data_IF_570336187972
#
_entry.id   IF_570336187972
#
_cell.length_a   1.000
_cell.length_b   1.000
_cell.length_c   1.000
_cell.angle_alpha   90.00
_cell.angle_beta   90.00
_cell.angle_gamma   90.00
#
_symmetry.space_group_name_H-M   'P 1'
#
loop_
_entity.id
_entity.type
_entity.pdbx_description
1 polymer ?
#
# COMPACT_ATOMS: atom_id res chain seq x y z
N UNK A 1 37.03 -10.17 25.29
CA UNK A 1 36.04 -11.04 24.67
C UNK A 1 34.70 -11.08 25.28
N UNK A 2 34.04 -9.81 25.03
CA UNK A 2 32.82 -9.29 25.98
C UNK A 2 31.78 -10.38 25.25
N UNK A 3 30.93 -11.47 26.33
CA UNK A 3 29.58 -12.10 25.89
C UNK A 3 28.80 -11.52 26.15
N UNK A 4 27.75 -10.48 25.36
CA UNK A 4 26.78 -9.60 25.72
C UNK A 4 26.07 -11.03 25.30
N UNK A 5 25.38 -11.00 26.71
CA UNK A 5 24.48 -12.12 26.60
C UNK A 5 23.31 -11.34 26.24
N UNK A 6 22.79 -11.16 24.62
CA UNK A 6 21.52 -10.83 24.55
C UNK A 6 20.25 -11.70 25.56
N UNK A 7 19.88 -10.64 26.34
CA UNK A 7 18.67 -10.80 27.36
C UNK A 7 17.58 -10.41 26.35
N UNK A 8 17.25 -11.73 25.90
CA UNK A 8 16.00 -11.77 24.85
C UNK A 8 15.27 -11.67 26.22
N UNK A 9 14.68 -10.16 25.97
CA UNK A 9 13.40 -9.59 26.50
C UNK A 9 12.32 -10.43 26.16
N UNK A 10 12.05 -11.45 27.45
CA UNK A 10 10.53 -12.36 27.46
C UNK A 10 9.70 -11.34 27.37
N UNK A 11 9.03 -11.23 26.45
CA UNK A 11 7.92 -10.27 26.82
C UNK A 11 6.61 -11.28 27.01
N UNK A 12 6.49 -10.87 28.29
CA UNK A 12 5.48 -11.56 29.28
C UNK A 12 3.80 -10.60 28.81
N UNK A 13 4.20 -9.50 28.09
CA UNK A 13 3.38 -8.78 27.79
C UNK A 13 2.31 -9.61 26.83
N UNK A 14 0.74 -10.02 27.11
CA UNK A 14 0.08 -10.49 26.47
C UNK A 14 -0.75 -10.10 24.75
N UNK A 15 -0.26 -10.60 23.82
CA UNK A 15 -0.46 -10.16 22.55
C UNK A 15 -1.76 -9.64 22.28
N UNK A 16 -3.04 -9.65 22.98
CA UNK A 16 -4.69 -9.56 22.67
C UNK A 16 -4.24 -8.06 23.76
N UNK A 17 -3.71 -8.23 24.73
CA UNK A 17 -3.22 -6.38 25.60
C UNK A 17 -2.82 -6.04 24.91
N UNK A 18 -1.43 -6.20 23.85
CA UNK A 18 -0.53 -5.81 23.32
C UNK A 18 -1.57 -4.91 22.03
N UNK A 19 -2.56 -5.16 21.22
CA UNK A 19 -3.17 -4.95 20.16
C UNK A 19 -4.38 -4.37 20.81
N UNK A 20 -4.84 -4.46 22.00
CA UNK A 20 -6.00 -3.47 22.22
C UNK A 20 -5.22 -2.36 22.83
N UNK A 21 -3.93 -2.39 23.52
CA UNK A 21 -3.22 -1.17 23.30
C UNK A 21 -2.93 0.17 22.17
N UNK A 22 -2.81 -1.12 21.23
CA UNK A 22 -2.06 -0.14 20.09
C UNK A 22 -3.72 0.39 19.27
N UNK A 23 -4.86 -0.29 19.12
CA UNK A 23 -5.64 0.79 19.50
C UNK A 23 -6.56 1.85 19.63
N UNK A 24 -5.51 2.18 20.60
CA UNK A 24 -5.70 3.88 21.60
C UNK A 24 -4.19 4.17 21.25
N UNK A 25 -3.28 3.50 21.08
CA UNK A 25 -2.19 4.61 20.74
C UNK A 25 -1.61 5.23 18.91
N UNK A 26 -1.15 6.60 19.36
CA UNK A 26 -1.14 7.08 18.51
C UNK A 26 0.14 6.25 17.49
N UNK A 27 0.30 6.91 15.83
CA UNK A 27 0.75 5.96 15.12
C UNK A 27 2.34 6.29 15.32
N UNK A 28 3.16 7.77 15.82
CA UNK A 28 4.38 7.28 16.44
C UNK A 28 4.95 6.87 17.18
N UNK A 29 4.26 6.48 17.88
CA UNK A 29 4.52 5.68 19.42
C UNK A 29 4.36 4.66 19.09
N UNK A 30 3.36 3.99 17.91
CA UNK A 30 2.97 2.61 17.47
C UNK A 30 4.77 2.47 16.91
N UNK A 31 5.00 3.09 16.14
CA UNK A 31 6.56 3.19 15.83
C UNK A 31 7.44 2.56 16.71
N UNK A 32 7.66 3.37 17.73
CA UNK A 32 8.72 3.55 18.68
C UNK A 32 8.32 1.79 19.04
N UNK A 33 7.11 1.08 19.24
CA UNK A 33 6.94 -0.16 19.71
C UNK A 33 7.75 -1.31 18.68
N UNK A 34 7.55 -0.87 17.31
CA UNK A 34 8.13 -1.98 16.27
C UNK A 34 9.57 -1.92 16.54
N UNK A 35 10.25 -1.04 17.14
CA UNK A 35 11.86 -0.50 17.13
C UNK A 35 12.42 -1.13 18.40
N UNK A 36 11.50 -1.46 19.29
CA UNK A 36 11.76 -1.49 20.86
C UNK A 36 11.80 -3.35 20.69
N UNK A 37 10.80 -4.21 20.47
CA UNK A 37 11.23 -5.69 20.67
C UNK A 37 10.49 -6.57 19.36
N UNK A 38 11.12 -7.80 19.18
CA UNK A 38 10.74 -8.50 17.97
C UNK A 38 9.40 -8.79 18.17
N UNK A 39 8.82 -9.31 19.27
CA UNK A 39 7.40 -9.95 19.44
C UNK A 39 6.85 -8.70 18.99
N UNK A 40 7.02 -7.52 19.60
CA UNK A 40 6.09 -6.22 19.22
C UNK A 40 6.46 -5.98 18.09
N UNK A 41 7.25 -6.13 17.20
CA UNK A 41 7.25 -6.11 15.57
C UNK A 41 5.87 -7.14 14.72
N UNK A 42 5.66 -8.47 15.30
CA UNK A 42 5.40 -9.56 14.92
C UNK A 42 3.87 -8.83 15.09
N UNK A 43 3.26 -8.92 16.07
CA UNK A 43 2.44 -8.69 16.51
C UNK A 43 1.44 -7.39 15.91
N UNK A 44 2.36 -6.11 15.45
CA UNK A 44 2.17 -5.08 15.49
C UNK A 44 2.16 -4.34 13.58
N UNK A 45 3.22 -5.01 13.58
CA UNK A 45 3.63 -4.86 11.82
C UNK A 45 1.87 -5.25 10.80
N UNK A 46 1.54 -6.20 11.36
CA UNK A 46 0.06 -6.67 10.34
C UNK A 46 -0.70 -5.44 10.61
N UNK A 47 -1.21 -5.02 11.76
CA UNK A 47 -1.90 -3.69 11.82
C UNK A 47 -1.49 -2.29 10.95
N UNK A 48 -0.25 -1.79 11.57
CA UNK A 48 0.30 -0.99 11.38
C UNK A 48 0.37 -0.56 9.48
N UNK A 49 0.87 -1.51 8.70
CA UNK A 49 1.13 -1.83 7.46
C UNK A 49 -0.28 -2.22 6.60
N UNK A 50 -1.06 -2.19 7.35
CA UNK A 50 -2.59 -2.82 6.86
C UNK A 50 -2.80 -1.95 5.87
N UNK A 51 -3.25 -0.73 6.09
CA UNK A 51 -3.75 0.46 4.82
C UNK A 51 -2.09 1.42 4.76
N UNK A 52 -1.75 1.33 3.43
CA UNK A 52 -0.42 2.74 3.34
C UNK A 52 -0.78 3.45 2.86
N UNK A 53 -0.65 4.24 3.07
CA UNK A 53 -0.83 5.80 2.31
C UNK A 53 0.14 6.79 2.06
N UNK A 54 0.53 7.40 1.24
CA UNK A 54 1.39 7.91 0.48
C UNK A 54 0.56 8.86 -0.44
N UNK A 55 0.76 10.31 0.37
CA UNK A 55 0.62 11.84 -0.16
C UNK A 55 1.50 12.29 -0.66
N UNK A 56 1.55 12.52 -1.96
CA UNK A 56 2.97 13.54 -2.45
C UNK A 56 2.20 14.87 -2.22
N UNK A 57 2.63 15.92 -2.00
CA UNK A 57 2.94 16.91 -1.92
C UNK A 57 2.79 17.92 -2.59
N UNK A 58 1.81 19.34 -2.77
CA UNK A 58 1.50 19.74 -4.18
C UNK A 58 2.29 20.70 -4.57
N UNK A 59 3.25 20.78 -5.67
CA UNK A 59 4.43 21.16 -6.07
C UNK A 59 4.78 22.58 -5.71
N UNK A 60 5.37 23.42 -4.82
CA UNK A 60 5.70 24.92 -4.80
C UNK A 60 4.99 25.24 -3.13
N UNK A 61 4.81 24.31 -2.17
CA UNK A 61 4.94 24.11 -0.80
C UNK A 61 5.88 23.68 -0.45
N UNK A 62 6.63 24.92 0.58
CA UNK A 62 7.66 24.41 0.99
C UNK A 62 7.50 23.35 2.26
N UNK A 63 7.18 21.95 1.79
CA UNK A 63 7.18 21.58 2.64
C UNK A 63 8.65 20.36 3.22
N UNK A 64 9.33 20.13 4.22
CA UNK A 64 10.25 20.12 4.86
C UNK A 64 10.45 18.45 4.32
N UNK A 65 9.72 17.50 4.28
CA UNK A 65 9.45 15.93 3.68
C UNK A 65 9.06 15.85 1.92
N UNK A 66 9.09 17.09 1.47
CA UNK A 66 8.62 16.54 -0.26
C UNK A 66 9.17 15.11 -0.65
N UNK A 67 10.52 14.79 0.00
CA UNK A 67 10.48 13.23 -0.15
C UNK A 67 9.84 12.19 0.27
N UNK A 68 8.93 12.39 1.13
CA UNK A 68 8.71 11.84 2.24
C UNK A 68 7.81 10.21 1.34
N UNK A 69 6.95 10.50 -0.21
CA UNK A 69 6.31 9.51 -0.79
C UNK A 69 7.27 8.57 -1.51
N UNK A 70 8.84 9.19 -1.73
CA UNK A 70 9.56 8.13 -2.29
C UNK A 70 10.32 7.39 -1.36
N UNK A 71 10.96 8.29 0.30
CA UNK A 71 10.72 7.35 1.50
C UNK A 71 10.44 6.03 1.60
N UNK A 72 8.64 6.73 1.98
CA UNK A 72 7.76 5.12 2.34
C UNK A 72 8.05 4.28 1.18
N UNK A 73 7.98 4.48 -0.11
CA UNK A 73 8.08 3.35 -1.19
C UNK A 73 8.91 2.81 -1.27
N UNK A 74 10.34 3.25 -1.11
CA UNK A 74 11.46 2.49 -1.34
C UNK A 74 12.04 1.99 0.07
N UNK A 75 11.39 2.30 1.03
CA UNK A 75 11.83 1.23 2.66
C UNK A 75 10.27 0.09 2.67
N UNK A 76 9.53 0.23 1.80
CA UNK A 76 8.24 -0.85 1.12
C UNK A 76 8.81 -1.75 0.30
N UNK A 77 9.91 -1.37 -0.58
CA UNK A 77 10.51 -2.14 -1.92
C UNK A 77 11.90 -2.91 -0.97
N UNK A 78 12.45 -2.13 0.07
CA UNK A 78 13.23 -2.46 0.64
C UNK A 78 13.13 -3.95 1.53
N UNK A 79 11.82 -4.08 2.11
CA UNK A 79 11.26 -4.58 2.98
C UNK A 79 10.80 -6.23 2.35
N UNK A 80 10.55 -6.23 0.55
CA UNK A 80 10.00 -7.34 -0.21
C UNK A 80 11.17 -8.46 0.02
N UNK A 81 12.62 -7.89 -0.30
CA UNK A 81 13.91 -9.20 0.19
C UNK A 81 13.78 -9.99 0.88
N UNK A 82 12.81 -9.69 2.50
CA UNK A 82 12.16 -10.83 3.41
C UNK A 82 11.60 -11.44 3.01
N UNK A 83 10.47 -11.38 1.86
CA UNK A 83 9.60 -12.57 1.44
C UNK A 83 10.17 -13.81 1.69
N UNK A 84 11.57 -14.03 0.99
CA UNK A 84 12.12 -15.36 1.06
C UNK A 84 13.03 -15.80 2.11
N UNK A 85 12.67 -15.10 3.11
CA UNK A 85 13.79 -15.60 4.40
C UNK A 85 12.33 -16.02 5.22
N UNK A 86 12.56 -16.52 6.03
CA UNK A 86 11.84 -17.65 6.97
C UNK A 86 11.94 -16.22 8.48
N UNK A 87 12.06 -15.32 8.43
CA UNK A 87 12.08 -13.90 8.91
C UNK A 87 10.69 -12.87 8.13
N UNK A 88 9.74 -13.53 7.33
CA UNK A 88 8.88 -12.94 6.85
C UNK A 88 8.42 -11.97 7.63
N UNK A 89 8.67 -11.34 9.00
CA UNK A 89 7.96 -10.40 9.50
C UNK A 89 8.64 -9.22 9.53
N UNK A 90 9.54 -8.84 8.48
CA UNK A 90 9.94 -8.09 8.07
C UNK A 90 9.84 -7.44 6.28
N UNK A 91 8.77 -8.56 6.06
CA UNK A 91 8.09 -8.44 4.98
C UNK A 91 7.07 -7.38 4.89
N UNK A 92 7.48 -6.12 4.91
CA UNK A 92 6.07 -5.11 5.39
C UNK A 92 4.73 -5.91 4.18
N UNK A 93 5.30 -5.47 2.97
CA UNK A 93 4.01 -5.42 1.47
C UNK A 93 3.16 -6.87 2.18
N UNK A 94 3.53 -7.88 2.88
CA UNK A 94 2.38 -8.72 2.67
C UNK A 94 1.74 -8.70 3.63
N UNK A 95 1.12 -7.32 4.65
CA UNK A 95 0.49 -7.17 5.43
C UNK A 95 -0.24 -6.13 4.47
N UNK A 96 -0.10 -5.77 3.58
CA UNK A 96 -0.69 -4.59 2.61
C UNK A 96 -1.72 -5.57 1.97
N UNK A 97 -3.45 -4.70 2.67
CA UNK A 97 -4.57 -4.72 2.26
C UNK A 97 -5.16 -3.47 1.62
N UNK A 98 -4.49 -2.33 2.11
CA UNK A 98 -5.19 -1.06 1.32
C UNK A 98 -3.97 -0.09 1.02
N UNK A 99 -3.95 0.16 -0.07
CA UNK A 99 -3.03 1.53 -0.45
C UNK A 99 -3.71 2.46 -1.14
N UNK A 100 -3.21 3.98 -0.80
CA UNK A 100 -3.68 4.82 -1.30
C UNK A 100 -2.53 5.69 -1.55
N UNK A 101 -2.64 6.08 -3.16
CA UNK A 101 -1.61 7.33 -3.40
C UNK A 101 -2.22 8.25 -4.04
N UNK A 102 -1.92 9.54 -3.74
CA UNK A 102 -2.36 10.97 -3.42
C UNK A 102 -1.43 11.73 -3.93
N UNK A 103 -1.05 11.84 -5.41
CA UNK A 103 -0.38 12.81 -5.80
C UNK A 103 -1.16 14.32 -6.55
N UNK A 104 -0.29 15.29 -6.98
CA UNK A 104 -0.13 16.45 -7.32
C UNK A 104 0.74 16.36 -7.82
N UNK A 105 2.28 16.23 -7.97
CA UNK A 105 3.22 16.56 -8.31
C UNK A 105 3.34 15.65 -9.47
N UNK A 106 3.92 15.88 -10.81
CA UNK A 106 3.90 14.67 -11.78
C UNK A 106 5.05 14.40 -12.14
N UNK A 107 6.26 15.04 -11.39
CA UNK A 107 8.20 15.33 -11.72
C UNK A 107 7.59 13.79 -10.53
N UNK A 108 7.34 14.15 -9.40
CA UNK A 108 7.41 12.80 -8.48
C UNK A 108 6.83 11.46 -8.79
N UNK A 109 5.38 12.06 -9.80
CA UNK A 109 5.03 10.48 -10.32
C UNK A 109 5.81 9.69 -10.97
N UNK A 110 7.23 10.13 -12.13
CA UNK A 110 7.83 9.55 -12.78
C UNK A 110 8.58 8.94 -12.06
N UNK A 111 9.27 8.60 -10.75
CA UNK A 111 9.80 8.24 -10.27
C UNK A 111 9.00 7.43 -8.75
N UNK A 112 7.83 8.04 -8.30
CA UNK A 112 7.02 7.14 -6.96
C UNK A 112 5.84 5.77 -7.94
N UNK A 113 5.47 6.32 -9.00
CA UNK A 113 4.20 5.49 -9.95
C UNK A 113 5.03 4.04 -10.24
N UNK A 114 6.56 4.11 -10.66
CA UNK A 114 7.30 2.67 -10.70
C UNK A 114 7.78 1.79 -9.22
N UNK A 115 7.80 2.99 -8.27
CA UNK A 115 7.81 2.21 -6.99
C UNK A 115 6.63 2.12 -6.38
N UNK A 116 5.57 2.11 -6.55
CA UNK A 116 4.01 1.97 -6.12
C UNK A 116 3.84 0.51 -6.97
N UNK A 117 3.89 0.53 -7.78
CA UNK A 117 3.45 -0.54 -9.11
C UNK A 117 4.46 -1.95 -8.55
N UNK A 118 5.94 -1.90 -8.17
CA UNK A 118 6.80 -3.14 -7.79
C UNK A 118 5.73 -3.39 -5.87
N UNK A 119 5.31 -2.05 -5.21
CA UNK A 119 4.86 -2.71 -4.04
C UNK A 119 3.41 -3.36 -4.69
N UNK A 120 3.03 -2.73 -5.03
CA UNK A 120 1.55 -3.49 -5.56
C UNK A 120 1.60 -4.81 -5.73
N UNK A 121 2.58 -5.41 -6.68
CA UNK A 121 2.97 -6.35 -7.22
C UNK A 121 3.56 -7.77 -6.02
N UNK A 122 3.97 -7.25 -5.29
CA UNK A 122 4.60 -7.66 -3.62
C UNK A 122 3.65 -7.45 -2.80
N UNK A 123 2.54 -7.26 -3.01
CA UNK A 123 1.80 -7.09 -1.50
C UNK A 123 0.50 -8.06 -1.64
N UNK A 124 0.51 -9.58 -1.72
CA UNK A 124 0.03 -10.56 -2.17
C UNK A 124 -1.82 -10.48 -1.68
N UNK A 125 -1.61 -9.85 -0.59
CA UNK A 125 -2.87 -9.61 -0.09
C UNK A 125 -4.27 -8.41 -0.26
N UNK A 126 -3.58 -7.80 -0.80
CA UNK A 126 -3.68 -6.30 -1.79
C UNK A 126 -5.58 -6.27 -2.43
N UNK A 127 -6.52 -5.85 -1.63
CA UNK A 127 -8.02 -5.31 -1.96
C UNK A 127 -8.15 -4.48 -1.86
N UNK A 128 -7.41 -3.51 -2.03
CA UNK A 128 -8.47 -2.01 -2.12
C UNK A 128 -7.20 -0.77 -2.44
N UNK A 129 -7.49 -0.28 -3.57
CA UNK A 129 -6.43 0.59 -4.63
C UNK A 129 -7.21 1.83 -4.03
N UNK A 130 -6.74 3.41 -3.96
CA UNK A 130 -7.20 4.42 -4.27
C UNK A 130 -6.37 4.96 -5.36
N UNK A 131 -6.46 5.34 -6.42
CA UNK A 131 -5.78 6.48 -6.58
C UNK A 131 -5.80 7.87 -7.59
N UNK A 132 -4.93 8.76 -6.58
CA UNK A 132 -5.59 9.77 -7.43
C UNK A 132 -4.15 10.55 -7.63
N UNK A 133 -3.91 10.81 -9.11
CA UNK A 133 -2.96 11.61 -9.52
C UNK A 133 -3.33 12.87 -10.50
N UNK A 134 -2.38 13.72 -10.98
CA UNK A 134 -2.83 14.99 -11.78
C UNK A 134 -2.61 14.57 -13.29
N UNK A 135 -3.45 14.95 -14.37
CA UNK A 135 -3.85 14.59 -15.51
C UNK A 135 -2.52 14.08 -16.13
N UNK A 136 -1.41 14.56 -16.28
CA UNK A 136 0.24 14.75 -16.91
C UNK A 136 0.39 13.03 -16.31
N UNK A 137 -0.16 12.93 -15.10
CA UNK A 137 0.69 11.43 -14.66
C UNK A 137 -0.19 10.12 -15.30
N UNK A 138 -1.58 10.72 -15.30
CA UNK A 138 -2.32 9.44 -16.12
C UNK A 138 -1.97 8.34 -16.97
N UNK A 139 -1.35 8.99 -17.91
CA UNK A 139 -0.71 8.08 -18.93
C UNK A 139 0.20 7.08 -18.39
N UNK A 140 1.07 7.49 -17.49
CA UNK A 140 1.98 6.49 -17.03
C UNK A 140 1.15 5.60 -15.96
N UNK A 141 0.60 6.12 -14.91
CA UNK A 141 0.12 5.03 -14.06
C UNK A 141 -1.13 4.33 -15.31
N UNK A 142 -1.37 4.25 -16.13
CA UNK A 142 -2.04 3.58 -16.87
C UNK A 142 -1.47 2.60 -17.39
N UNK A 143 -0.31 3.12 -18.09
CA UNK A 143 0.93 2.20 -18.67
C UNK A 143 1.68 1.42 -17.71
N UNK A 144 1.47 1.41 -16.14
CA UNK A 144 2.02 0.50 -15.04
C UNK A 144 0.70 -0.19 -14.93
N UNK A 145 -0.35 0.09 -14.38
CA UNK A 145 -1.68 -0.70 -14.53
C UNK A 145 -1.49 -1.83 -15.12
N UNK A 146 -1.59 -1.38 -16.64
CA UNK A 146 -1.82 -2.31 -17.45
C UNK A 146 -0.51 -3.45 -17.75
N UNK A 147 0.90 -3.12 -17.38
CA UNK A 147 1.79 -4.03 -17.93
C UNK A 147 2.20 -4.50 -16.11
N UNK A 148 2.17 -3.94 -15.46
CA UNK A 148 2.75 -4.51 -13.96
C UNK A 148 1.00 -4.44 -12.72
N UNK A 149 1.27 -6.04 -12.91
CA UNK A 149 0.69 -6.61 -11.51
C UNK A 149 -0.30 -6.21 -10.57
N UNK A 150 -1.41 -6.92 -10.85
CA UNK A 150 -2.00 -7.63 -9.19
C UNK A 150 -1.86 -9.19 -10.00
N UNK A 151 -1.26 -10.06 -9.42
CA UNK A 151 -0.91 -11.68 -9.82
C UNK A 151 -2.42 -11.76 -9.84
N UNK A 152 -2.70 -12.29 -10.95
CA UNK A 152 -4.41 -13.32 -10.79
C UNK A 152 -3.65 -14.56 -11.22
N UNK A 153 -4.03 -15.42 -10.31
CA UNK A 153 -3.86 -16.89 -10.52
C UNK A 153 -5.04 -17.21 -11.39
N UNK A 154 -4.63 -17.29 -12.75
CA UNK A 154 -5.63 -18.25 -14.19
C UNK A 154 -6.62 -18.47 -13.49
N UNK A 155 -8.20 -18.53 -14.05
CA UNK A 155 -8.81 -19.25 -13.37
C UNK A 155 -8.31 -20.33 -13.93
N UNK A 156 -8.86 -21.68 -12.68
CA UNK A 156 -7.99 -22.30 -12.99
C UNK A 156 -9.20 -23.38 -14.15
N UNK A 157 -8.25 -23.95 -15.48
CA UNK A 157 -9.09 -24.88 -16.25
C UNK A 157 -9.45 -25.50 -15.78
N UNK A 158 -10.90 -25.89 -16.28
CA UNK A 158 -11.93 -26.74 -15.63
C UNK A 158 -11.85 -28.12 -16.05
N UNK A 159 -10.90 -28.26 -16.94
CA UNK A 159 -10.46 -29.86 -17.47
C UNK A 159 -8.93 -29.83 -16.39
N UNK A 160 -7.87 -29.06 -15.97
CA UNK A 160 -7.12 -29.01 -15.09
C UNK A 160 -7.32 -29.46 -13.51
N UNK A 161 -8.80 -28.99 -12.98
CA UNK A 161 -9.41 -28.57 -11.95
C UNK A 161 -9.98 -30.65 -11.69
N UNK A 162 -10.08 -31.43 -13.04
CA UNK A 162 -10.45 -32.72 -13.05
C UNK A 162 -9.64 -33.79 -13.10
N UNK A 163 -8.17 -33.72 -13.14
CA UNK A 163 -7.17 -34.03 -13.78
C UNK A 163 -5.92 -34.42 -12.46
N UNK A 164 -6.12 -33.41 -11.65
CA UNK A 164 -5.46 -33.04 -10.54
C UNK A 164 -5.92 -33.07 -9.92
N UNK A 165 -5.11 -34.01 -8.31
CA UNK A 165 -5.89 -34.38 -7.38
C UNK A 165 -6.03 -32.76 -6.03
N UNK A 166 -7.34 -32.54 -5.87
CA UNK A 166 -7.70 -31.15 -5.21
C UNK A 166 -6.26 -30.99 -3.89
N UNK A 167 -5.51 -30.18 -4.45
CA UNK A 167 -4.83 -29.01 -3.66
C UNK A 167 -5.33 -28.11 -3.85
N UNK A 168 -6.76 -27.54 -2.23
CA UNK A 168 -6.79 -26.38 -2.79
C UNK A 168 -5.79 -25.07 -2.81
N UNK A 169 -5.74 -24.65 -4.25
CA UNK A 169 -5.25 -23.55 -4.74
C UNK A 169 -5.60 -22.51 -3.73
N UNK A 170 -4.81 -21.60 -2.84
CA UNK A 170 -5.23 -20.51 -2.06
C UNK A 170 -5.33 -19.67 -3.26
N UNK A 171 -7.17 -19.18 -3.16
CA UNK A 171 -7.15 -18.34 -3.28
C UNK A 171 -6.77 -16.99 -3.42
N UNK A 172 -6.04 -16.57 -4.64
CA UNK A 172 -4.97 -15.73 -4.32
C UNK A 172 -6.26 -14.22 -4.33
N UNK A 173 -5.90 -13.22 -3.01
CA UNK A 173 -7.01 -12.51 -2.89
C UNK A 173 -7.07 -11.11 -4.19
N UNK A 174 -8.25 -11.62 -4.35
CA UNK A 174 -8.84 -10.25 -5.84
C UNK A 174 -8.79 -9.23 -5.18
N UNK A 175 -8.42 -8.09 -5.79
CA UNK A 175 -8.76 -6.55 -5.49
C UNK A 175 -10.43 -6.24 -5.69
N UNK A 176 -10.86 -5.92 -4.45
CA UNK A 176 -11.96 -5.96 -4.26
C UNK A 176 -12.81 -4.49 -4.49
N UNK A 177 -11.59 -3.37 -4.33
CA UNK A 177 -12.46 -2.58 -4.38
C UNK A 177 -11.45 -1.20 -4.91
N UNK A 178 -11.94 -0.31 -5.90
CA UNK A 178 -10.85 0.71 -6.43
C UNK A 178 -11.50 2.21 -6.13
N UNK A 179 -11.08 2.89 -5.79
CA UNK A 179 -11.37 4.52 -5.72
C UNK A 179 -10.24 5.29 -6.58
N UNK A 180 -10.85 6.30 -7.26
CA UNK A 180 -10.06 7.29 -8.33
C UNK A 180 -10.74 8.32 -8.44
N UNK A 181 -10.85 9.74 -8.34
CA UNK A 181 -10.95 11.04 -9.13
C UNK A 181 -10.65 10.69 -10.46
N UNK A 182 -10.53 9.59 -11.00
CA UNK A 182 -10.08 9.55 -12.52
C UNK A 182 -11.26 8.67 -13.12
N UNK A 183 -12.01 8.94 -13.88
CA UNK A 183 -12.53 7.79 -14.55
C UNK A 183 -12.08 6.65 -15.23
N UNK A 184 -10.83 7.57 -16.06
CA UNK A 184 -9.92 6.31 -16.90
C UNK A 184 -8.72 5.43 -16.51
N UNK A 185 -9.01 5.74 -14.82
CA UNK A 185 -8.16 4.95 -14.46
C UNK A 185 -8.90 3.69 -13.55
N UNK A 186 -9.93 4.15 -13.13
CA UNK A 186 -11.19 3.01 -12.85
C UNK A 186 -11.53 2.53 -13.97
N UNK A 187 -11.74 2.71 -15.05
CA UNK A 187 -12.44 1.48 -15.66
C UNK A 187 -10.77 1.06 -16.69
N UNK A 188 -9.62 1.42 -16.43
CA UNK A 188 -9.00 0.47 -16.96
C UNK A 188 -8.60 -0.51 -16.42
N UNK A 189 -8.53 -0.54 -14.99
CA UNK A 189 -8.45 -0.99 -13.75
C UNK A 189 -9.62 -2.55 -14.16
N UNK A 190 -10.96 -1.74 -13.98
CA UNK A 190 -11.90 -2.89 -14.19
C UNK A 190 -12.26 -3.89 -15.29
N UNK A 191 -11.53 -3.07 -17.08
CA UNK A 191 -11.81 -3.59 -18.44
C UNK A 191 -10.87 -5.11 -17.73
N UNK A 192 -10.00 -5.31 -16.93
CA UNK A 192 -9.03 -6.52 -16.72
C UNK A 192 -9.61 -7.36 -15.55
N UNK A 193 -10.21 -6.50 -14.57
CA UNK A 193 -10.33 -7.35 -13.16
C UNK A 193 -12.07 -7.74 -13.13
N UNK A 194 -12.27 -8.48 -12.15
CA UNK A 194 -13.92 -8.23 -11.39
C UNK A 194 -13.92 -7.89 -10.13
N UNK A 195 -13.42 -6.40 -10.46
CA UNK A 195 -13.57 -5.55 -9.16
C UNK A 195 -15.15 -5.49 -8.84
N UNK A 196 -15.50 -5.87 -7.59
CA UNK A 196 -17.17 -5.48 -6.68
C UNK A 196 -17.07 -4.31 -6.49
N UNK A 197 -16.17 -3.55 -6.25
CA UNK A 197 -16.88 -1.72 -5.85
C UNK A 197 -15.80 -0.93 -6.45
N UNK A 198 -16.22 -0.02 -7.13
CA UNK A 198 -15.53 1.12 -8.10
C UNK A 198 -16.38 2.68 -7.61
N UNK A 199 -15.42 3.13 -7.39
CA UNK A 199 -15.98 5.10 -6.96
C UNK A 199 -15.17 5.79 -7.78
N UNK A 200 -16.22 6.09 -8.82
CA UNK A 200 -15.53 7.75 -9.24
C UNK A 200 -15.85 8.69 -8.22
N UNK A 201 -14.88 9.49 -7.59
CA UNK A 201 -15.11 10.86 -6.81
C UNK A 201 -14.90 11.64 -8.03
N UNK A 202 -16.02 12.14 -8.10
CA UNK A 202 -15.94 13.37 -8.48
C UNK A 202 -15.83 14.56 -7.75
N UNK A 203 -14.61 15.08 -7.97
CA UNK A 203 -13.87 16.31 -7.29
C UNK A 203 -15.03 17.72 -7.75
N UNK A 204 -15.23 18.17 -6.74
CA UNK A 204 -16.36 19.49 -6.92
C UNK A 204 -16.01 19.90 -8.27
N UNK A 205 -16.44 20.59 -8.81
CA UNK A 205 -15.40 21.64 -10.20
C UNK A 205 -15.20 22.79 -9.37
N UNK A 206 -14.09 23.43 -9.36
CA UNK A 206 -13.94 24.48 -8.59
C UNK A 206 -14.98 25.45 -8.85
N UNK A 207 -16.02 26.00 -7.94
CA UNK A 207 -17.09 26.79 -8.35
C UNK A 207 -16.41 27.58 -8.34
N UNK A 208 -16.88 28.88 -9.76
CA UNK A 208 -15.71 30.14 -9.94
C UNK A 208 -15.88 30.77 -8.79
N UNK A 209 -16.87 31.00 -8.06
CA UNK A 209 -16.92 32.19 -7.33
C UNK A 209 -15.70 31.43 -5.37
N UNK A 210 -14.89 30.65 -5.67
CA UNK A 210 -14.21 30.56 -4.97
C UNK A 210 -12.89 30.57 -5.27
N UNK A 211 -12.22 31.09 -6.35
CA UNK A 211 -11.20 31.95 -6.92
C UNK A 211 -11.59 32.98 -6.70
N UNK A 212 -12.40 33.60 -6.44
CA UNK A 212 -12.61 35.01 -6.15
C UNK A 212 -12.34 35.05 -4.30
N UNK A 213 -12.14 34.32 -3.64
CA UNK A 213 -12.05 34.11 -2.05
C UNK A 213 -10.51 34.01 -1.69
N UNK A 214 -9.78 33.08 -2.46
CA UNK A 214 -8.44 32.95 -2.68
C UNK A 214 -7.45 34.71 -3.02
N UNK A 215 -6.84 34.95 -2.21
CA UNK A 215 -6.03 36.02 -2.22
C UNK A 215 -4.62 35.73 -3.30
N UNK A 216 -4.73 36.43 -4.59
CA UNK A 216 -3.89 36.50 -5.48
C UNK A 216 -2.63 37.27 -4.70
N UNK A 217 -1.51 36.66 -4.58
CA UNK A 217 -0.42 36.49 -4.30
C UNK A 217 0.58 35.87 -5.59
#
# INVERSE_FOLDING_TARGET
>A
MSNYSHTRCSNDFPEDVLLEVARYTEVPDLRAFLISCRNYHNALAPLLYRTVEVNAPVSGYDDEDADRPIRVLSNLIASIRHLSTPRAARAYTQYIRSVVYISYNPTLDIRGLPMLAMVLGASPFLRHIQLDLPRDSQPLALSLLRRHLIVWPSPADVFALLSTPKVPTPSAPRLESIRSTKATIVAALMERRPITTAVVDHGIPPIPDLQLLLPLY
#
